data_IF_764963710552
#
_entry.id   IF_764963710552
#
_cell.length_a   1.000
_cell.length_b   1.000
_cell.length_c   1.000
_cell.angle_alpha   90.00
_cell.angle_beta   90.00
_cell.angle_gamma   90.00
#
_symmetry.space_group_name_H-M   'P 1'
#
loop_
_entity.id
_entity.type
_entity.pdbx_description
1 polymer ?
#
# COMPACT_ATOMS: atom_id res chain seq x y z
N UNK A 1 5.01 -1.66 7.33
CA UNK A 1 3.58 -2.37 7.89
C UNK A 1 2.86 -3.78 6.74
N UNK A 2 2.96 -3.68 5.50
CA UNK A 2 2.06 -5.03 4.57
C UNK A 2 2.73 -6.21 5.22
N UNK A 3 4.07 -5.78 5.45
CA UNK A 3 4.91 -7.41 5.23
C UNK A 3 4.29 -8.60 6.20
N UNK A 4 3.67 -7.70 7.43
CA UNK A 4 2.09 -8.78 8.37
C UNK A 4 1.06 -9.37 7.70
N UNK A 5 0.75 -8.62 6.61
CA UNK A 5 -0.29 -9.57 5.86
C UNK A 5 -0.27 -10.75 5.23
N UNK A 6 1.05 -9.86 4.38
CA UNK A 6 1.75 -11.17 3.02
C UNK A 6 2.19 -12.56 4.24
N UNK A 7 2.08 -12.71 5.47
CA UNK A 7 2.73 -13.40 6.40
C UNK A 7 1.43 -14.20 6.52
N UNK A 8 0.55 -13.72 6.72
CA UNK A 8 -1.06 -14.39 6.75
C UNK A 8 -1.45 -15.29 5.67
N UNK A 9 -0.63 -14.87 4.78
CA UNK A 9 -1.43 -15.66 2.87
C UNK A 9 -0.62 -17.10 3.22
N UNK A 10 0.43 -17.41 3.17
CA UNK A 10 1.15 -18.52 3.54
C UNK A 10 0.60 -19.84 4.46
N UNK A 11 0.13 -19.29 5.72
CA UNK A 11 -0.39 -19.73 6.67
C UNK A 11 -2.16 -19.97 6.13
N UNK A 12 -2.76 -19.35 5.77
CA UNK A 12 -4.51 -19.64 5.36
C UNK A 12 -4.16 -20.71 4.16
N UNK A 13 -3.21 -20.74 3.44
CA UNK A 13 -3.04 -21.19 2.10
C UNK A 13 -3.01 -22.33 2.84
N UNK A 14 -2.14 -23.36 3.50
CA UNK A 14 -1.86 -24.13 4.46
C UNK A 14 -3.17 -24.77 4.99
N UNK A 15 -3.70 -23.86 5.96
CA UNK A 15 -4.93 -24.47 6.17
C UNK A 15 -5.96 -24.83 5.55
N UNK A 16 -6.03 -24.35 4.66
CA UNK A 16 -7.22 -24.41 3.45
C UNK A 16 -6.67 -25.72 3.02
N UNK A 17 -6.23 -26.01 2.61
CA UNK A 17 -5.01 -27.21 2.06
C UNK A 17 -5.29 -28.59 2.89
N UNK A 18 -5.20 -28.25 4.01
CA UNK A 18 -5.24 -29.49 4.64
C UNK A 18 -6.55 -30.04 4.71
N UNK A 19 -7.62 -28.73 5.23
CA UNK A 19 -8.94 -29.15 4.85
C UNK A 19 -9.57 -29.53 3.73
N UNK A 20 -8.86 -28.85 2.68
CA UNK A 20 -9.80 -29.46 1.47
C UNK A 20 -9.32 -31.22 1.23
N UNK A 21 -8.23 -31.53 1.56
CA UNK A 21 -7.87 -32.53 1.51
C UNK A 21 -8.56 -33.74 2.62
N UNK A 22 -8.57 -32.99 3.69
CA UNK A 22 -9.10 -33.91 4.96
C UNK A 22 -10.90 -34.06 4.37
N UNK A 23 -11.48 -33.42 3.33
CA UNK A 23 -12.88 -33.68 2.99
C UNK A 23 -13.10 -34.08 2.07
N UNK A 24 -11.52 -34.86 1.12
CA UNK A 24 -11.92 -35.70 -0.06
C UNK A 24 -12.02 -36.67 0.46
N UNK A 25 -11.16 -37.32 1.38
CA UNK A 25 -11.36 -38.78 2.19
C UNK A 25 -12.84 -39.18 2.55
N UNK A 26 -13.91 -37.94 3.11
CA UNK A 26 -14.97 -38.26 3.33
C UNK A 26 -15.70 -39.66 2.57
N UNK A 27 -15.34 -40.73 3.15
CA UNK A 27 -16.09 -41.81 2.06
C UNK A 27 -17.54 -41.40 2.46
N UNK A 28 -18.73 -42.50 1.43
CA UNK A 28 -19.74 -42.90 1.64
C UNK A 28 -20.48 -43.33 3.15
N UNK A 29 -18.92 -43.99 3.69
CA UNK A 29 -19.58 -44.71 5.32
C UNK A 29 -19.95 -43.72 6.00
N UNK A 30 -20.07 -42.29 6.00
CA UNK A 30 -20.09 -41.40 6.77
C UNK A 30 -21.87 -40.62 6.52
N UNK A 31 -22.55 -41.33 5.05
CA UNK A 31 -24.10 -40.86 4.61
C UNK A 31 -25.15 -40.80 5.31
N UNK A 32 -24.91 -41.22 6.21
CA UNK A 32 -26.06 -41.39 7.79
C UNK A 32 -25.74 -41.01 9.11
N UNK A 33 -24.48 -40.67 9.28
CA UNK A 33 -24.03 -39.79 10.26
C UNK A 33 -23.46 -38.75 10.30
N UNK A 34 -24.29 -38.19 9.71
CA UNK A 34 -23.60 -36.10 8.99
C UNK A 34 -23.05 -35.91 8.61
N UNK A 35 -22.51 -36.90 7.50
CA UNK A 35 -21.49 -36.26 6.79
C UNK A 35 -21.76 -35.60 5.56
N UNK A 36 -23.08 -35.57 5.24
CA UNK A 36 -23.17 -34.53 4.43
C UNK A 36 -23.31 -32.97 4.79
N UNK A 37 -23.74 -32.79 6.01
CA UNK A 37 -23.43 -31.51 6.64
C UNK A 37 -21.98 -30.92 7.62
N UNK A 38 -21.22 -31.87 7.24
CA UNK A 38 -19.91 -31.96 7.64
C UNK A 38 -19.17 -31.83 6.49
N UNK A 39 -19.56 -32.22 4.96
CA UNK A 39 -19.50 -31.52 3.82
C UNK A 39 -19.58 -30.48 3.92
N UNK A 40 -20.86 -29.67 3.86
CA UNK A 40 -21.45 -28.77 3.56
C UNK A 40 -20.73 -27.87 4.83
N UNK A 41 -20.48 -27.90 6.40
CA UNK A 41 -19.64 -27.25 6.97
C UNK A 41 -18.38 -26.54 6.23
N UNK A 42 -17.90 -27.83 5.55
CA UNK A 42 -16.14 -27.64 5.04
C UNK A 42 -16.35 -26.88 3.71
N UNK A 43 -17.37 -26.95 3.00
CA UNK A 43 -17.43 -26.13 2.17
C UNK A 43 -17.35 -24.56 2.27
N UNK A 44 -18.66 -24.65 3.40
CA UNK A 44 -18.68 -23.25 3.74
C UNK A 44 -17.34 -22.85 4.52
N UNK A 45 -16.66 -23.33 4.95
CA UNK A 45 -15.62 -22.84 5.58
C UNK A 45 -13.92 -22.56 4.61
N UNK A 46 -14.38 -23.45 3.52
CA UNK A 46 -12.91 -23.20 2.56
C UNK A 46 -13.71 -21.79 1.68
N UNK A 47 -14.68 -21.89 1.55
CA UNK A 47 -15.44 -19.88 0.98
C UNK A 47 -15.16 -19.30 1.98
N UNK A 48 -15.17 -19.30 3.12
CA UNK A 48 -14.79 -18.30 4.04
C UNK A 48 -13.41 -18.20 4.16
N UNK A 49 -12.45 -19.07 4.31
CA UNK A 49 -10.82 -18.99 4.07
C UNK A 49 -10.60 -18.65 2.86
N UNK A 50 -11.29 -18.57 1.79
CA UNK A 50 -10.85 -17.96 0.24
C UNK A 50 -11.56 -16.32 0.25
N UNK A 51 -12.62 -16.26 0.80
CA UNK A 51 -12.71 -15.07 1.14
C UNK A 51 -11.76 -13.66 1.86
N UNK A 52 -11.42 -14.48 2.85
CA UNK A 52 -10.43 -13.75 4.07
C UNK A 52 -8.79 -14.07 2.84
N UNK A 53 -8.01 -14.73 2.49
CA UNK A 53 -7.53 -14.56 1.85
C UNK A 53 -7.59 -12.69 0.87
N UNK A 54 -8.40 -13.34 -0.38
CA UNK A 54 -8.74 -12.03 -1.12
C UNK A 54 -8.55 -10.90 -0.31
N UNK A 55 -9.49 -10.70 1.01
CA UNK A 55 -9.85 -9.22 1.45
C UNK A 55 -8.17 -8.88 2.16
N UNK A 56 -7.29 -9.98 2.78
CA UNK A 56 -5.55 -9.83 3.03
C UNK A 56 -5.16 -9.11 1.37
N UNK A 57 -5.19 -9.53 0.43
CA UNK A 57 -4.89 -9.04 -0.55
C UNK A 57 -4.86 -8.38 -1.07
N UNK A 58 -6.42 -7.60 -0.75
CA UNK A 58 -6.95 -7.00 -1.20
C UNK A 58 -6.14 -5.36 -0.28
N UNK A 59 -6.10 -5.60 0.94
CA UNK A 59 -5.56 -4.49 2.14
C UNK A 59 -4.02 -4.58 1.67
N UNK A 60 -3.38 -5.57 1.51
CA UNK A 60 -1.86 -5.50 1.02
C UNK A 60 -1.67 -4.39 -0.38
N UNK A 61 -2.52 -4.78 -1.43
CA UNK A 61 -2.58 -4.20 -2.29
C UNK A 61 -2.61 -2.31 -2.30
N UNK A 62 -3.96 -2.22 -1.36
CA UNK A 62 -4.41 -0.58 -0.68
C UNK A 62 -2.92 -0.18 -0.01
N UNK A 63 -2.26 -0.91 0.87
CA UNK A 63 -1.48 -0.44 1.35
C UNK A 63 -0.14 0.24 0.70
N UNK A 64 -0.10 -0.53 -0.42
CA UNK A 64 1.45 0.03 -1.35
C UNK A 64 0.74 0.83 -2.56
N UNK A 65 -0.29 1.16 -2.46
CA UNK A 65 -0.88 2.08 -3.34
C UNK A 65 -0.76 3.33 -2.70
N UNK A 66 -1.35 3.79 -1.62
CA UNK A 66 -1.21 4.33 -0.31
C UNK A 66 -0.05 4.87 -0.21
N UNK A 67 1.01 4.24 0.19
CA UNK A 67 2.86 4.42 0.14
C UNK A 67 3.50 4.82 -1.05
N UNK A 68 3.01 4.59 -2.03
CA UNK A 68 3.71 4.25 -3.20
C UNK A 68 3.11 6.08 -3.80
N UNK A 69 1.56 6.51 -2.87
CA UNK A 69 0.94 7.83 -3.31
C UNK A 69 1.17 8.46 -2.42
N UNK A 70 1.88 8.88 -1.20
CA UNK A 70 2.24 9.44 -0.23
C UNK A 70 3.78 9.47 -0.89
N UNK A 71 4.40 8.65 -1.05
CA UNK A 71 5.99 9.07 -1.70
C UNK A 71 5.99 9.90 -2.78
N UNK A 72 5.15 9.96 -3.73
CA UNK A 72 4.71 10.52 -5.25
C UNK A 72 4.27 12.41 -4.34
N UNK A 73 3.83 12.09 -3.11
CA UNK A 73 3.25 13.48 -2.99
C UNK A 73 4.14 14.12 -1.66
N UNK A 74 5.09 13.46 -1.59
CA UNK A 74 6.01 13.98 -0.59
C UNK A 74 7.16 14.54 -1.52
N UNK A 75 7.50 13.78 -2.78
CA UNK A 75 8.77 14.27 -3.83
C UNK A 75 7.95 15.09 -4.65
N UNK A 76 6.64 15.85 -4.45
CA UNK A 76 6.05 16.51 -5.30
C UNK A 76 6.27 17.64 -4.76
N UNK A 77 5.79 17.65 -3.42
CA UNK A 77 5.98 18.29 -2.30
C UNK A 77 7.78 19.14 -2.39
N UNK A 78 8.24 18.18 -1.93
CA UNK A 78 10.25 19.15 -2.08
C UNK A 78 9.99 19.56 -3.29
N UNK A 79 9.92 19.09 -4.47
CA UNK A 79 10.61 19.94 -5.89
C UNK A 79 9.96 21.07 -5.81
N UNK A 80 8.40 21.60 -5.25
CA UNK A 80 7.75 22.80 -5.14
C UNK A 80 8.62 24.02 -4.11
N UNK A 81 9.16 23.08 -3.07
CA UNK A 81 9.93 23.63 -2.18
C UNK A 81 11.15 24.32 -2.53
N UNK A 82 12.22 23.37 -2.86
CA UNK A 82 13.44 23.76 -3.84
C UNK A 82 13.03 24.86 -5.17
N UNK A 83 12.02 24.97 -5.65
CA UNK A 83 11.71 25.53 -6.88
C UNK A 83 11.41 27.49 -6.29
N UNK A 84 10.56 27.44 -5.48
CA UNK A 84 9.92 28.36 -4.41
C UNK A 84 11.67 28.77 -4.07
N UNK A 85 11.90 28.17 -2.89
CA UNK A 85 13.57 28.72 -2.40
C UNK A 85 14.84 29.05 -3.93
N UNK A 86 14.75 28.68 -5.05
CA UNK A 86 15.33 29.26 -6.07
C UNK A 86 14.87 30.28 -6.82
N UNK A 87 13.54 30.25 -6.61
CA UNK A 87 13.49 31.99 -7.15
C UNK A 87 13.19 33.07 -6.53
N UNK A 88 13.12 32.43 -4.69
CA UNK A 88 13.45 33.90 -3.82
C UNK A 88 14.83 34.00 -3.64
N UNK A 89 15.86 33.14 -4.28
CA UNK A 89 16.90 33.45 -4.35
C UNK A 89 17.41 34.30 -5.25
N UNK A 90 16.61 34.03 -6.58
CA UNK A 90 17.12 34.90 -7.54
C UNK A 90 16.59 36.16 -7.56
N UNK A 91 15.57 36.73 -7.21
CA UNK A 91 14.62 37.36 -7.10
C UNK A 91 15.55 38.25 -5.89
N UNK A 92 15.82 37.63 -4.79
CA UNK A 92 17.29 38.74 -4.00
C UNK A 92 18.53 38.67 -4.18
N UNK A 93 19.23 38.10 -5.33
CA UNK A 93 20.28 38.58 -6.31
C UNK A 93 19.62 39.39 -6.81
N UNK A 94 18.86 39.58 -7.69
CA UNK A 94 18.52 40.89 -8.57
C UNK A 94 17.86 42.16 -7.77
N UNK A 95 17.41 41.77 -6.76
CA UNK A 95 17.53 43.43 -6.01
C UNK A 95 18.62 43.60 -5.56
N UNK A 96 19.94 42.98 -4.85
CA UNK A 96 21.04 43.32 -4.37
C UNK A 96 21.59 43.82 -5.51
N UNK A 97 21.50 43.13 -6.97
CA UNK A 97 22.37 44.14 -8.10
C UNK A 97 22.22 45.21 -8.16
N UNK A 98 20.43 45.55 -8.34
CA UNK A 98 19.70 46.65 -8.24
C UNK A 98 20.12 48.01 -7.46
N UNK A 99 20.38 47.21 -6.24
CA UNK A 99 20.94 48.40 -5.21
C UNK A 99 21.97 48.66 -5.45
N UNK A 100 23.05 47.77 -5.97
CA UNK A 100 24.66 48.32 -6.18
C UNK A 100 24.22 48.87 -6.93
N UNK A 101 23.81 48.62 -8.03
CA UNK A 101 23.94 49.76 -9.10
C UNK A 101 23.57 51.01 -8.78
N UNK A 102 22.64 51.34 -8.32
CA UNK A 102 21.92 52.59 -8.13
C UNK A 102 23.09 53.69 -7.26
N UNK A 103 23.59 53.07 -6.49
CA UNK A 103 24.85 53.50 -5.28
C UNK A 103 26.04 53.95 -6.33
N UNK A 104 26.30 53.48 -7.55
CA UNK A 104 27.38 53.70 -8.22
C UNK A 104 26.70 54.95 -9.45
N UNK A 105 25.34 55.07 -9.61
CA UNK A 105 24.83 56.14 -10.34
C UNK A 105 24.98 57.38 -9.76
N UNK A 106 24.10 57.33 -8.20
CA UNK A 106 24.24 58.33 -7.61
C UNK A 106 26.02 59.33 -6.92
N UNK A 107 26.60 58.79 -7.35
CA UNK A 107 28.27 58.84 -7.32
C UNK A 107 29.00 60.31 -8.50
N UNK A 108 27.95 60.39 -9.41
CA UNK A 108 28.50 61.08 -10.53
C UNK A 108 27.62 62.91 -9.98
N UNK A 109 29.00 63.61 -10.11
CA UNK A 109 28.48 65.00 -9.77
C UNK A 109 28.21 65.45 -11.17
#
# INVERSE_FOLDING_TARGET
>A
MASNCHQLLAPAQDCSDKMSAATLGISDYWVDMGGEEFKQHCTEWIKKMNQFKAAIAQIESEMMSYATELQRTEEAEAARVKEAQRQASERAAAEAAAAAAAKKTGKIK
#
